data_IF_969805886201
#
_entry.id   IF_969805886201
#
_cell.length_a   1.000
_cell.length_b   1.000
_cell.length_c   1.000
_cell.angle_alpha   90.00
_cell.angle_beta   90.00
_cell.angle_gamma   90.00
#
_symmetry.space_group_name_H-M   'P 1'
#
loop_
_entity.id
_entity.type
_entity.pdbx_description
1 polymer ?
#
# COMPACT_ATOMS: atom_id res chain seq x y z
N UNK A 1 38.91 -12.37 -2.99
CA UNK A 1 38.48 -13.25 -4.13
C UNK A 1 38.53 -11.93 -5.11
N UNK A 2 38.78 -11.94 -6.37
CA UNK A 2 38.57 -11.16 -7.41
C UNK A 2 37.14 -11.06 -7.95
N UNK A 3 35.97 -10.34 -7.57
CA UNK A 3 34.59 -11.09 -8.45
C UNK A 3 34.82 -10.43 -9.97
N UNK A 4 34.50 -11.61 -10.47
CA UNK A 4 34.52 -11.46 -11.98
C UNK A 4 33.18 -10.50 -12.50
N UNK A 5 33.52 -9.52 -13.59
CA UNK A 5 32.30 -8.51 -13.56
C UNK A 5 31.27 -8.64 -13.76
N UNK A 6 30.41 -10.16 -14.28
CA UNK A 6 28.98 -10.57 -14.27
C UNK A 6 28.56 -10.54 -12.63
N UNK A 7 29.70 -11.04 -11.74
CA UNK A 7 29.22 -11.09 -10.83
C UNK A 7 29.24 -9.85 -9.70
N UNK A 8 29.58 -9.13 -10.21
CA UNK A 8 29.62 -7.43 -9.87
C UNK A 8 28.12 -6.77 -10.42
N UNK A 9 28.07 -7.50 -11.68
CA UNK A 9 26.57 -6.82 -12.20
C UNK A 9 25.52 -7.28 -11.55
N UNK A 10 26.06 -8.81 -11.03
CA UNK A 10 24.28 -9.20 -10.69
C UNK A 10 23.94 -9.02 -9.10
N UNK A 11 25.66 -8.68 -8.38
CA UNK A 11 25.45 -8.03 -7.11
C UNK A 11 24.43 -6.94 -6.84
N UNK A 12 25.00 -6.03 -8.39
CA UNK A 12 24.57 -3.97 -7.92
C UNK A 12 22.64 -4.08 -8.41
N UNK A 13 22.23 -4.90 -9.33
CA UNK A 13 21.10 -5.33 -9.99
C UNK A 13 19.97 -5.60 -9.02
N UNK A 14 19.07 -4.52 -8.91
CA UNK A 14 17.83 -4.26 -8.07
C UNK A 14 18.47 -5.15 -6.38
N UNK A 15 19.45 -3.95 -6.06
CA UNK A 15 20.33 -3.33 -5.08
C UNK A 15 20.02 -5.04 -3.83
N UNK A 16 19.29 -4.39 -2.65
CA UNK A 16 19.26 -5.40 -1.30
C UNK A 16 18.32 -6.53 -1.35
N UNK A 17 17.62 -7.46 -2.59
CA UNK A 17 17.34 -8.42 -3.14
C UNK A 17 18.25 -9.90 -3.48
N UNK A 18 16.80 -10.43 -2.53
CA UNK A 18 17.73 -12.17 -2.62
C UNK A 18 17.83 -12.28 -4.06
N UNK A 19 19.56 -13.29 -3.91
CA UNK A 19 19.93 -13.24 -5.35
C UNK A 19 19.15 -14.55 -6.13
N UNK A 20 18.09 -15.79 -5.40
CA UNK A 20 16.92 -16.00 -6.34
C UNK A 20 16.47 -15.08 -7.13
N UNK A 21 15.92 -14.09 -6.73
CA UNK A 21 14.52 -13.36 -6.99
C UNK A 21 15.38 -12.33 -8.41
N UNK A 22 16.42 -12.36 -8.25
CA UNK A 22 17.04 -11.20 -9.08
C UNK A 22 17.30 -12.28 -10.18
N UNK A 23 17.40 -13.49 -9.94
CA UNK A 23 17.96 -14.61 -11.50
C UNK A 23 16.19 -15.10 -11.83
N UNK A 24 15.44 -15.04 -10.83
CA UNK A 24 13.76 -15.29 -11.11
C UNK A 24 13.60 -13.93 -12.59
N UNK A 25 13.71 -12.68 -11.92
CA UNK A 25 13.00 -11.60 -12.70
C UNK A 25 14.36 -11.69 -14.33
N UNK A 26 15.56 -11.99 -13.98
CA UNK A 26 16.42 -12.23 -15.38
C UNK A 26 16.08 -13.27 -15.99
N UNK A 27 15.37 -13.89 -15.37
CA UNK A 27 14.59 -15.15 -16.17
C UNK A 27 13.70 -14.74 -17.17
N UNK A 28 12.92 -14.06 -16.39
CA UNK A 28 11.37 -13.16 -17.12
C UNK A 28 11.89 -11.96 -18.30
N UNK A 29 12.86 -11.46 -18.16
CA UNK A 29 13.52 -10.57 -18.99
C UNK A 29 13.95 -11.76 -20.14
N UNK A 30 14.67 -12.91 -20.00
CA UNK A 30 14.71 -13.55 -21.01
C UNK A 30 13.69 -14.42 -21.81
N UNK A 31 12.65 -14.66 -21.26
CA UNK A 31 11.56 -15.74 -21.10
C UNK A 31 10.24 -14.78 -22.28
N UNK A 32 9.99 -13.54 -22.09
CA UNK A 32 9.48 -13.07 -22.63
C UNK A 32 9.04 -12.59 -23.70
N UNK A 33 10.55 -11.89 -24.74
CA UNK A 33 10.64 -12.25 -26.02
C UNK A 33 10.46 -13.54 -26.81
N UNK A 34 10.85 -14.80 -26.28
CA UNK A 34 11.11 -15.83 -26.59
C UNK A 34 9.40 -16.33 -26.79
N UNK A 35 8.58 -16.13 -26.01
CA UNK A 35 7.14 -16.30 -25.82
C UNK A 35 6.19 -15.47 -26.77
N UNK A 36 7.06 -14.33 -26.96
CA UNK A 36 6.02 -13.11 -27.84
C UNK A 36 6.81 -14.07 -29.49
N UNK A 37 7.94 -14.72 -29.94
CA UNK A 37 7.77 -14.97 -31.11
C UNK A 37 7.66 -16.42 -31.40
N UNK A 38 7.43 -17.38 -30.27
CA UNK A 38 6.67 -18.38 -30.10
C UNK A 38 5.03 -18.92 -29.63
N UNK A 39 4.49 -17.59 -29.24
CA UNK A 39 2.86 -17.59 -29.07
C UNK A 39 2.04 -16.70 -29.21
N UNK A 40 3.02 -15.38 -29.34
CA UNK A 40 2.51 -14.23 -30.34
C UNK A 40 1.71 -13.16 -28.70
N UNK A 41 1.66 -12.09 -28.96
CA UNK A 41 1.19 -10.92 -28.12
C UNK A 41 0.08 -11.11 -27.29
N UNK A 42 -1.02 -12.12 -27.62
CA UNK A 42 -2.16 -12.09 -26.39
C UNK A 42 -1.53 -12.90 -25.34
N UNK A 43 -1.26 -13.96 -25.49
CA UNK A 43 -0.68 -14.77 -24.45
C UNK A 43 0.47 -14.72 -23.73
N UNK A 44 1.51 -13.92 -24.37
CA UNK A 44 2.68 -12.69 -24.01
C UNK A 44 2.39 -12.15 -22.66
N UNK A 45 1.51 -11.19 -23.35
CA UNK A 45 0.44 -10.79 -21.97
C UNK A 45 -0.32 -10.75 -20.80
N UNK A 46 -0.75 -12.10 -20.77
CA UNK A 46 -1.44 -12.81 -19.57
C UNK A 46 -0.14 -12.92 -19.05
N UNK A 47 0.81 -14.19 -19.46
CA UNK A 47 2.09 -14.17 -18.78
C UNK A 47 2.76 -12.95 -18.23
N UNK A 48 2.85 -12.18 -18.69
CA UNK A 48 3.71 -10.90 -18.19
C UNK A 48 2.77 -10.33 -16.35
N UNK A 49 1.56 -9.84 -17.40
CA UNK A 49 0.80 -10.33 -16.19
C UNK A 49 0.90 -10.61 -14.63
N UNK A 50 1.01 -12.57 -15.25
CA UNK A 50 1.41 -13.44 -13.89
C UNK A 50 2.64 -13.23 -13.41
N UNK A 51 3.91 -12.50 -14.20
CA UNK A 51 4.85 -12.48 -13.37
C UNK A 51 4.82 -10.64 -12.93
N UNK A 52 4.05 -9.88 -13.24
CA UNK A 52 3.84 -8.82 -12.44
C UNK A 52 3.39 -9.25 -11.47
N UNK A 53 2.59 -9.65 -11.22
CA UNK A 53 1.98 -10.11 -9.94
C UNK A 53 2.61 -11.27 -8.81
N UNK A 54 3.44 -12.05 -9.50
CA UNK A 54 4.39 -12.50 -9.01
C UNK A 54 5.34 -10.93 -8.01
N UNK A 55 5.84 -10.22 -8.66
CA UNK A 55 7.00 -9.34 -8.14
C UNK A 55 6.12 -8.67 -7.25
N UNK A 56 4.71 -8.09 -7.68
CA UNK A 56 3.82 -7.57 -5.91
C UNK A 56 3.85 -8.83 -5.28
N UNK A 57 3.68 -9.88 -5.30
CA UNK A 57 3.29 -10.45 -4.11
C UNK A 57 4.60 -10.83 -3.64
N UNK A 58 6.30 -10.50 -4.00
CA UNK A 58 7.05 -10.28 -3.47
C UNK A 58 7.50 -9.12 -2.82
N UNK A 59 6.63 -7.91 -2.77
CA UNK A 59 6.67 -6.75 -2.27
C UNK A 59 6.97 -7.06 -0.91
N UNK A 60 6.73 -8.01 0.26
CA UNK A 60 6.78 -8.46 1.36
C UNK A 60 7.80 -8.15 2.33
N UNK A 61 9.02 -8.66 1.11
CA UNK A 61 10.18 -8.79 1.52
C UNK A 61 11.01 -7.84 0.73
N UNK A 62 10.89 -7.34 -0.43
CA UNK A 62 11.50 -6.60 -1.38
C UNK A 62 11.14 -5.62 -2.26
N UNK A 63 11.59 -4.61 -2.40
CA UNK A 63 10.75 -3.31 -3.34
C UNK A 63 10.25 -4.02 -4.74
N UNK A 64 8.63 -3.77 -5.26
CA UNK A 64 8.41 -4.92 -6.37
C UNK A 64 8.18 -3.58 -7.76
N UNK A 65 8.77 -2.08 -7.16
CA UNK A 65 8.79 -1.23 -8.70
C UNK A 65 10.24 -1.34 -9.15
N UNK A 66 10.67 -1.71 -9.08
CA UNK A 66 11.66 -1.83 -9.88
C UNK A 66 12.14 -2.87 -10.83
N UNK A 67 11.80 -4.38 -10.74
CA UNK A 67 11.50 -4.93 -11.25
C UNK A 67 9.90 -5.49 -11.65
N UNK A 68 8.92 -4.78 -11.63
CA UNK A 68 7.71 -4.46 -11.97
C UNK A 68 8.40 -3.55 -13.12
N UNK A 69 8.75 -2.74 -12.54
CA UNK A 69 8.61 -1.57 -13.66
C UNK A 69 9.70 -1.71 -15.09
N UNK A 70 10.40 -2.70 -14.95
CA UNK A 70 11.61 -3.12 -15.94
C UNK A 70 10.67 -4.28 -16.64
N UNK A 71 10.09 -5.42 -16.45
CA UNK A 71 8.88 -6.02 -17.31
C UNK A 71 8.14 -4.89 -17.85
N UNK A 72 7.42 -4.15 -17.04
CA UNK A 72 6.58 -2.81 -18.15
C UNK A 72 7.38 -2.35 -19.64
N UNK A 73 8.73 -1.30 -18.87
CA UNK A 73 9.80 -0.95 -20.01
C UNK A 73 9.95 -2.17 -21.29
N UNK A 74 10.30 -3.41 -20.91
CA UNK A 74 10.35 -4.83 -21.75
C UNK A 74 9.05 -4.77 -22.41
N UNK A 75 7.99 -4.91 -22.17
CA UNK A 75 7.00 -5.22 -23.18
C UNK A 75 6.60 -4.12 -23.88
N UNK A 76 7.06 -2.66 -23.31
CA UNK A 76 7.35 -1.43 -24.45
C UNK A 76 7.71 -1.44 -25.42
N UNK A 77 9.49 -1.82 -25.13
CA UNK A 77 10.45 -2.59 -26.14
C UNK A 77 10.49 -3.56 -27.18
N UNK A 78 9.27 -4.62 -26.18
CA UNK A 78 9.30 -5.33 -27.33
C UNK A 78 7.43 -5.22 -28.07
N UNK A 79 7.26 -3.96 -28.14
CA UNK A 79 6.46 -3.37 -29.16
C UNK A 79 4.49 -3.80 -29.00
N UNK A 80 4.38 -4.36 -27.61
CA UNK A 80 3.32 -4.88 -27.09
C UNK A 80 2.57 -4.13 -27.24
N UNK A 81 2.95 -2.91 -26.48
CA UNK A 81 2.46 -1.26 -26.04
C UNK A 81 3.17 -0.32 -26.89
N UNK A 82 2.58 1.46 -26.94
CA UNK A 82 3.52 2.68 -27.60
C UNK A 82 3.34 3.06 -26.21
N UNK A 83 4.32 3.97 -26.05
CA UNK A 83 5.02 4.67 -24.68
C UNK A 83 3.39 5.96 -24.89
N UNK A 84 3.17 6.32 -25.71
CA UNK A 84 1.65 7.01 -25.97
C UNK A 84 0.59 6.73 -24.91
N UNK A 85 0.22 5.39 -25.39
CA UNK A 85 -0.72 4.39 -24.26
C UNK A 85 -0.66 3.75 -23.14
N UNK A 86 0.82 4.17 -22.68
CA UNK A 86 1.12 4.30 -21.56
C UNK A 86 1.18 5.05 -20.67
N UNK A 87 1.04 5.99 -21.65
CA UNK A 87 1.19 7.78 -20.78
C UNK A 87 -0.56 7.84 -20.58
N UNK A 88 -1.34 7.99 -21.88
CA UNK A 88 -2.64 8.11 -21.36
C UNK A 88 -3.41 7.31 -20.23
N UNK A 89 -2.88 6.22 -20.26
CA UNK A 89 -3.63 5.25 -19.14
C UNK A 89 -2.90 5.78 -18.07
N UNK A 90 -1.79 6.13 -17.85
CA UNK A 90 -1.06 6.27 -16.31
C UNK A 90 -1.96 7.34 -15.89
N UNK A 91 -1.94 8.59 -16.81
CA UNK A 91 -2.77 9.79 -16.42
C UNK A 91 -4.11 9.55 -16.35
N UNK A 92 -4.71 8.94 -16.85
CA UNK A 92 -6.30 8.18 -16.42
C UNK A 92 -6.36 7.55 -14.97
N UNK A 93 -5.46 6.72 -14.35
CA UNK A 93 -5.37 6.26 -13.32
C UNK A 93 -4.58 7.42 -11.97
N UNK A 94 -3.89 8.64 -12.94
CA UNK A 94 -3.24 9.62 -11.91
C UNK A 94 -4.22 9.85 -10.98
N UNK A 95 -5.93 10.16 -11.13
CA UNK A 95 -6.66 10.89 -10.64
C UNK A 95 -6.85 10.03 -9.54
N UNK A 96 -7.08 8.44 -9.36
CA UNK A 96 -7.18 7.29 -8.27
C UNK A 96 -5.81 7.40 -7.31
N UNK A 97 -4.40 7.56 -8.24
CA UNK A 97 -3.43 7.58 -7.20
C UNK A 97 -3.59 9.06 -5.85
N UNK A 98 -4.26 10.05 -6.61
CA UNK A 98 -4.23 11.44 -6.30
C UNK A 98 -5.36 10.92 -4.99
N UNK A 99 -6.28 10.69 -5.32
CA UNK A 99 -7.34 10.28 -4.48
C UNK A 99 -7.27 9.78 -3.40
N UNK A 100 -6.15 8.52 -3.55
CA UNK A 100 -5.42 7.45 -2.71
C UNK A 100 -4.80 8.17 -1.51
N UNK A 101 -3.75 9.73 -2.16
CA UNK A 101 -2.79 9.89 -1.26
C UNK A 101 -3.73 10.79 -0.56
N UNK A 102 -4.63 11.73 -1.11
CA UNK A 102 -5.46 12.31 -0.43
C UNK A 102 -6.27 11.98 1.03
N UNK A 103 -6.90 10.64 0.25
CA UNK A 103 -7.09 9.77 1.50
C UNK A 103 -6.66 9.22 2.77
N UNK A 104 -5.36 9.01 2.20
CA UNK A 104 -4.37 8.67 3.81
C UNK A 104 -3.87 9.58 4.22
N UNK A 105 -3.86 10.88 3.48
CA UNK A 105 -3.13 12.17 4.01
C UNK A 105 -4.39 12.67 4.94
N UNK A 106 -5.94 12.42 4.45
CA UNK A 106 -6.93 12.98 5.39
C UNK A 106 -7.08 12.10 6.77
N UNK A 107 -7.32 11.12 6.41
CA UNK A 107 -7.34 9.86 7.48
C UNK A 107 -6.17 10.02 8.38
N UNK A 108 -5.02 9.95 8.02
CA UNK A 108 -3.91 10.41 9.18
C UNK A 108 -4.03 11.80 10.03
N UNK A 109 -4.55 13.30 9.30
CA UNK A 109 -4.59 14.16 10.07
C UNK A 109 -5.99 14.64 10.84
N UNK A 110 -6.66 13.36 10.22
CA UNK A 110 -8.20 13.09 11.50
C UNK A 110 -7.83 12.52 12.39
N UNK A 111 -7.03 11.41 12.89
CA UNK A 111 -6.81 10.91 13.81
C UNK A 111 -6.73 11.23 15.24
N UNK A 112 -5.41 12.00 14.72
CA UNK A 112 -4.56 12.75 16.00
C UNK A 112 -5.77 14.06 16.40
N UNK A 113 -6.52 14.67 15.44
CA UNK A 113 -7.67 15.88 15.61
C UNK A 113 -8.56 15.18 16.37
N UNK A 114 -8.79 13.87 16.27
CA UNK A 114 -10.09 13.24 17.02
C UNK A 114 -9.93 12.52 17.92
N UNK A 115 -8.50 12.04 18.48
CA UNK A 115 -8.15 11.41 19.61
C UNK A 115 -8.13 13.09 20.55
N UNK A 116 -7.79 14.08 19.83
CA UNK A 116 -7.37 14.97 20.43
C UNK A 116 -8.98 15.86 21.36
N UNK A 117 -9.53 16.06 19.96
CA UNK A 117 -11.29 16.54 20.79
C UNK A 117 -12.13 15.39 21.20
N UNK A 118 -11.66 14.23 20.96
CA UNK A 118 -12.54 12.97 22.31
C UNK A 118 -11.97 13.62 23.94
N UNK A 119 -10.78 13.34 23.87
CA UNK A 119 -9.68 13.29 25.11
C UNK A 119 -10.06 14.80 25.61
N UNK A 120 -10.00 15.87 24.99
CA UNK A 120 -10.54 16.93 25.81
C UNK A 120 -12.52 16.55 25.57
N UNK A 121 -12.82 16.47 25.53
CA UNK A 121 -14.59 16.24 25.56
C UNK A 121 -14.73 15.32 27.35
N UNK A 122 -14.37 14.59 27.22
CA UNK A 122 -14.14 13.25 28.20
C UNK A 122 -13.68 14.45 29.19
N UNK A 123 -12.32 15.20 29.38
CA UNK A 123 -11.96 15.63 30.92
C UNK A 123 -12.45 16.90 31.14
N UNK A 124 -13.57 17.42 29.87
CA UNK A 124 -14.05 18.72 30.28
C UNK A 124 -15.83 18.56 30.59
N UNK A 125 -16.58 17.75 30.64
CA UNK A 125 -17.69 16.84 30.66
C UNK A 125 -18.00 16.03 31.89
N UNK A 126 -18.85 16.61 33.21
CA UNK A 126 -18.96 16.06 34.39
C UNK A 126 -19.92 15.20 34.37
N UNK A 127 -21.15 15.59 33.42
CA UNK A 127 -22.40 14.84 33.17
C UNK A 127 -22.21 13.92 31.91
N UNK A 128 -22.73 12.44 32.12
CA UNK A 128 -22.68 11.25 31.37
C UNK A 128 -23.59 11.21 30.31
N UNK A 129 -24.82 11.91 30.81
CA UNK A 129 -25.42 12.36 29.34
C UNK A 129 -25.33 12.99 28.40
N UNK A 130 -24.75 14.41 28.52
CA UNK A 130 -23.90 15.08 27.56
C UNK A 130 -23.08 14.73 27.27
N UNK A 131 -22.13 13.62 27.96
CA UNK A 131 -20.82 13.09 27.15
C UNK A 131 -21.34 12.19 26.22
N UNK A 132 -22.02 11.59 26.52
CA UNK A 132 -22.59 10.50 25.54
C UNK A 132 -23.52 11.07 24.29
N UNK A 133 -23.95 12.09 24.77
CA UNK A 133 -24.89 13.03 23.44
C UNK A 133 -23.67 14.08 22.35
N UNK A 134 -22.85 14.42 23.17
CA UNK A 134 -21.99 14.71 22.53
C UNK A 134 -20.91 13.95 21.76
N UNK A 135 -20.71 12.93 22.04
CA UNK A 135 -20.02 11.84 21.75
C UNK A 135 -20.88 10.98 20.24
N UNK A 136 -21.71 11.27 20.42
CA UNK A 136 -22.88 10.55 19.31
C UNK A 136 -22.95 11.68 18.16
N UNK A 137 -22.92 12.75 18.11
CA UNK A 137 -22.88 14.48 17.69
C UNK A 137 -21.44 13.90 16.93
N UNK A 138 -20.45 14.09 17.47
CA UNK A 138 -19.10 13.85 16.42
C UNK A 138 -18.94 12.92 16.12
N UNK A 139 -19.40 11.76 16.05
CA UNK A 139 -18.97 10.63 15.59
C UNK A 139 -19.48 10.25 14.78
N UNK A 140 -21.01 11.13 14.18
CA UNK A 140 -21.71 11.14 12.97
C UNK A 140 -21.44 12.26 12.26
N UNK A 141 -20.97 13.21 12.85
CA UNK A 141 -20.18 14.41 11.95
C UNK A 141 -18.87 13.85 11.48
N UNK A 142 -17.93 12.99 11.98
CA UNK A 142 -16.72 12.93 11.45
C UNK A 142 -16.84 11.70 10.46
N UNK A 143 -17.88 10.74 10.68
CA UNK A 143 -18.07 9.51 10.07
C UNK A 143 -18.42 9.82 8.33
N UNK A 144 -18.54 11.07 8.12
CA UNK A 144 -18.71 11.55 6.62
C UNK A 144 -17.44 12.06 6.00
N UNK A 145 -16.39 12.19 6.65
CA UNK A 145 -14.97 12.42 6.44
C UNK A 145 -13.79 11.42 6.23
N UNK A 146 -14.24 10.36 7.13
CA UNK A 146 -13.30 8.65 7.42
C UNK A 146 -14.18 7.98 6.67
N UNK A 147 -12.94 7.35 5.74
CA UNK A 147 -13.70 6.11 5.16
C UNK A 147 -14.23 5.00 6.25
N UNK A 148 -15.58 4.54 5.80
CA UNK A 148 -16.10 3.24 6.68
C UNK A 148 -14.91 2.02 7.68
N UNK A 149 -13.86 1.81 6.58
CA UNK A 149 -12.66 1.11 7.47
C UNK A 149 -11.81 1.69 8.93
N UNK A 150 -11.74 2.88 7.97
CA UNK A 150 -11.37 3.71 8.94
C UNK A 150 -11.40 4.33 10.86
N UNK A 151 -13.64 4.75 10.13
CA UNK A 151 -14.23 4.89 11.25
C UNK A 151 -13.90 3.49 12.01
N UNK A 152 -14.49 2.24 11.69
CA UNK A 152 -14.71 0.95 12.82
C UNK A 152 -13.00 0.48 13.48
N UNK A 153 -12.15 0.65 12.72
CA UNK A 153 -10.19 1.14 13.78
C UNK A 153 -9.99 2.27 14.46
N UNK A 154 -10.90 2.86 14.43
CA UNK A 154 -10.84 4.35 15.39
C UNK A 154 -11.65 3.80 16.31
N UNK A 155 -12.88 3.70 16.57
CA UNK A 155 -13.77 3.51 17.24
C UNK A 155 -13.16 2.07 18.39
N UNK A 156 -12.78 0.76 17.36
CA UNK A 156 -12.07 -0.29 17.89
C UNK A 156 -10.72 0.44 19.14
N UNK A 157 -9.93 1.05 18.39
CA UNK A 157 -8.74 1.56 19.48
C UNK A 157 -9.42 2.51 20.36
N UNK A 158 -10.15 3.20 20.55
CA UNK A 158 -11.12 3.85 21.83
C UNK A 158 -11.57 3.26 22.91
N UNK A 159 -12.34 2.43 21.88
CA UNK A 159 -13.00 1.00 23.00
C UNK A 159 -12.18 0.33 23.63
N UNK A 160 -10.80 -0.19 23.08
CA UNK A 160 -9.58 -0.70 23.45
C UNK A 160 -8.88 0.05 24.66
N UNK A 161 -9.22 1.01 24.65
CA UNK A 161 -8.08 2.39 25.34
C UNK A 161 -9.04 2.59 26.41
N UNK A 162 -10.52 2.52 26.49
CA UNK A 162 -11.30 2.35 27.94
C UNK A 162 -11.42 1.76 28.31
N UNK A 163 -11.46 0.28 27.90
CA UNK A 163 -11.37 -1.10 28.37
C UNK A 163 -9.80 -1.39 29.28
N UNK A 164 -8.91 -0.96 28.67
CA UNK A 164 -7.53 -1.11 29.37
C UNK A 164 -7.45 0.05 30.42
N UNK A 165 -8.00 1.17 30.46
CA UNK A 165 -8.45 2.06 31.67
C UNK A 165 -9.46 1.16 32.59
N UNK A 166 -10.16 1.10 32.44
CA UNK A 166 -11.42 0.65 33.28
C UNK A 166 -10.60 -0.74 34.10
N UNK A 167 -10.31 -1.55 32.63
CA UNK A 167 -9.55 -2.84 33.44
C UNK A 167 -8.29 -2.38 34.46
N UNK A 168 -7.30 -1.25 34.20
CA UNK A 168 -6.11 -1.18 35.08
C UNK A 168 -6.58 -0.69 36.40
N UNK A 169 -7.53 0.05 36.45
CA UNK A 169 -8.64 1.12 37.83
C UNK A 169 -9.32 -0.38 38.80
N UNK A 170 -10.30 -1.07 37.44
CA UNK A 170 -10.55 -2.15 38.47
C UNK A 170 -9.89 -3.74 38.61
N UNK A 171 -8.43 -4.02 38.28
CA UNK A 171 -7.45 -4.55 39.09
C UNK A 171 -6.74 -4.34 39.88
N UNK A 172 -6.78 -3.06 40.14
CA UNK A 172 -6.72 -2.40 41.67
C UNK A 172 -4.61 -2.30 41.55
N UNK A 173 -4.29 -2.46 40.13
CA UNK A 173 -2.70 -2.73 39.24
C UNK A 173 -2.31 -1.07 39.29
N UNK A 174 -1.80 -0.09 40.44
CA UNK A 174 -1.01 1.04 40.41
C UNK A 174 -0.37 0.92 39.32
#
# INVERSE_FOLDING_TARGET
MKKTVPQALIQNFLNHTPTWYKLTILGFLILNPVLLMTIGSFYTGWVLILEFIFTLALALKSYPLQPGGLLALEAVLLGMTTPATVYHEALNNFQVILLLIFMVAGIYFMKDLLLFLFTKILLGVHSKIVLGLLFSIMGAFLSAFLDALTVTAVIIAVALGFYNIYHRVASGKS
#
